data_IF_786679082978
#
_entry.id   IF_786679082978
#
_cell.length_a   1.000
_cell.length_b   1.000
_cell.length_c   1.000
_cell.angle_alpha   90.00
_cell.angle_beta   90.00
_cell.angle_gamma   90.00
#
_symmetry.space_group_name_H-M   'P 1'
#
loop_
_entity.id
_entity.type
_entity.pdbx_description
1 polymer ?
#
# COMPACT_ATOMS: atom_id res chain seq x y z
N UNK A 1 -17.08 -10.21 -61.72
CA UNK A 1 -16.78 -9.37 -60.82
C UNK A 1 -17.01 -10.11 -59.78
N UNK A 2 -16.10 -9.64 -58.03
CA UNK A 2 -15.29 -10.45 -57.32
C UNK A 2 -16.41 -11.30 -56.36
N UNK A 3 -16.02 -11.74 -55.39
CA UNK A 3 -16.66 -12.40 -54.51
C UNK A 3 -16.23 -11.58 -52.78
N UNK A 4 -17.79 -12.05 -52.22
CA UNK A 4 -17.89 -11.60 -50.90
C UNK A 4 -18.36 -12.90 -50.24
N UNK A 5 -17.11 -13.21 -49.47
CA UNK A 5 -17.58 -14.29 -48.43
C UNK A 5 -17.18 -13.52 -46.95
N UNK A 6 -18.13 -13.39 -46.61
CA UNK A 6 -17.61 -12.63 -45.17
C UNK A 6 -17.45 -14.03 -43.98
N UNK A 7 -15.90 -14.28 -43.83
CA UNK A 7 -15.62 -15.36 -42.44
C UNK A 7 -14.89 -14.04 -41.39
N UNK A 8 -16.42 -14.81 -41.01
CA UNK A 8 -15.97 -14.67 -39.06
C UNK A 8 -14.65 -15.56 -39.01
N UNK A 9 -13.51 -14.96 -38.61
CA UNK A 9 -12.61 -15.41 -37.51
C UNK A 9 -12.47 -14.75 -36.16
N UNK A 10 -12.42 -14.72 -35.18
CA UNK A 10 -11.32 -14.58 -33.90
C UNK A 10 -10.21 -13.84 -34.16
N UNK A 11 -10.32 -12.78 -33.53
CA UNK A 11 -8.90 -11.82 -33.08
C UNK A 11 -8.53 -12.51 -31.91
N UNK A 12 -8.18 -13.54 -31.78
CA UNK A 12 -7.27 -13.95 -30.32
C UNK A 12 -5.90 -13.44 -30.68
N UNK A 13 -5.81 -12.38 -30.81
CA UNK A 13 -3.87 -11.85 -31.05
C UNK A 13 -3.03 -11.77 -29.81
N UNK A 14 -2.02 -12.53 -30.19
CA UNK A 14 -0.93 -12.67 -29.66
C UNK A 14 -0.63 -11.37 -28.45
N UNK A 15 -0.49 -10.58 -29.25
CA UNK A 15 -0.24 -9.15 -28.84
C UNK A 15 -1.03 -8.48 -27.80
N UNK A 16 -2.41 -8.69 -27.89
CA UNK A 16 -3.31 -8.58 -26.86
C UNK A 16 -2.58 -9.35 -25.65
N UNK A 17 -2.59 -10.35 -25.84
CA UNK A 17 -1.65 -11.29 -24.83
C UNK A 17 -0.53 -10.97 -23.76
N UNK A 18 0.34 -9.96 -24.85
CA UNK A 18 1.41 -9.69 -24.14
C UNK A 18 1.02 -8.58 -23.58
N UNK A 19 0.31 -7.51 -23.71
CA UNK A 19 -0.38 -5.72 -23.64
C UNK A 19 -1.18 -5.84 -22.30
N UNK A 20 -1.87 -7.17 -22.01
CA UNK A 20 -2.57 -7.85 -20.67
C UNK A 20 -1.73 -8.14 -19.42
N UNK A 21 -0.69 -9.42 -19.89
CA UNK A 21 0.34 -9.43 -18.80
C UNK A 21 1.29 -8.37 -18.27
N UNK A 22 1.76 -7.48 -19.72
CA UNK A 22 2.42 -6.02 -18.97
C UNK A 22 1.43 -5.07 -18.36
N UNK A 23 0.13 -4.47 -18.38
CA UNK A 23 -0.54 -4.17 -17.59
C UNK A 23 -0.60 -4.33 -16.18
N UNK A 24 -0.97 -5.95 -16.34
CA UNK A 24 -1.11 -6.76 -15.33
C UNK A 24 0.27 -6.66 -14.09
N UNK A 25 0.91 -6.85 -14.43
CA UNK A 25 2.65 -6.64 -14.00
C UNK A 25 2.84 -5.19 -13.72
N UNK A 26 2.83 -4.63 -14.55
CA UNK A 26 2.88 -2.96 -14.27
C UNK A 26 2.18 -2.85 -12.61
N UNK A 27 0.72 -3.05 -12.81
CA UNK A 27 -0.60 -2.61 -11.96
C UNK A 27 -0.08 -3.15 -11.00
N UNK A 28 0.41 -4.59 -9.98
CA UNK A 28 0.98 -4.74 -9.10
C UNK A 28 2.56 -4.74 -8.36
N UNK A 29 3.22 -4.01 -9.91
CA UNK A 29 4.42 -2.83 -8.77
C UNK A 29 3.97 -1.89 -8.14
N UNK A 30 2.60 -1.26 -8.65
CA UNK A 30 2.20 -0.30 -8.39
C UNK A 30 1.45 -0.41 -6.89
N UNK A 31 1.08 -1.10 -6.53
CA UNK A 31 0.77 -1.83 -5.51
C UNK A 31 1.21 -2.13 -4.43
N UNK A 32 3.00 -2.65 -4.71
CA UNK A 32 4.03 -3.01 -3.80
C UNK A 32 4.71 -1.37 -3.65
N UNK A 33 4.80 -0.96 -4.48
CA UNK A 33 5.22 0.64 -4.68
C UNK A 33 4.41 1.54 -3.84
N UNK A 34 3.44 1.43 -3.93
CA UNK A 34 2.42 2.48 -2.65
C UNK A 34 2.01 1.65 -1.26
N UNK A 35 2.35 0.60 -1.47
CA UNK A 35 2.23 0.32 0.13
C UNK A 35 3.64 0.36 1.06
N UNK A 36 5.09 0.24 0.26
CA UNK A 36 6.07 0.50 0.71
C UNK A 36 6.34 2.44 1.01
N UNK A 37 5.41 3.28 0.48
CA UNK A 37 5.04 4.14 1.00
C UNK A 37 4.05 4.72 1.91
N UNK A 38 2.73 3.91 1.77
CA UNK A 38 2.24 4.21 2.74
C UNK A 38 2.48 3.82 4.18
N UNK A 39 3.69 2.76 4.63
CA UNK A 39 4.78 2.00 5.49
C UNK A 39 5.57 3.14 5.68
N UNK A 40 6.07 4.15 4.90
CA UNK A 40 6.92 5.25 4.62
C UNK A 40 6.52 6.30 6.10
N UNK A 41 5.22 6.65 5.52
CA UNK A 41 4.54 7.65 6.05
C UNK A 41 3.78 7.49 7.38
N UNK A 42 3.38 6.23 7.55
CA UNK A 42 2.81 5.84 8.96
C UNK A 42 4.20 5.91 9.72
N UNK A 43 5.16 5.32 9.63
CA UNK A 43 6.22 4.93 10.61
C UNK A 43 7.02 6.83 10.63
N UNK A 44 6.58 7.39 9.80
CA UNK A 44 7.29 9.09 9.93
C UNK A 44 5.94 9.98 10.88
N UNK A 45 5.13 9.21 11.04
CA UNK A 45 4.11 10.20 12.01
C UNK A 45 3.28 11.21 10.93
N UNK A 46 3.34 10.96 9.31
CA UNK A 46 2.94 11.88 8.61
C UNK A 46 1.50 11.56 7.95
N UNK A 47 0.32 11.79 8.34
CA UNK A 47 -0.82 10.93 8.89
C UNK A 47 -1.61 11.72 7.53
N UNK A 48 -1.30 13.10 6.83
CA UNK A 48 -1.60 13.60 5.36
C UNK A 48 -1.39 12.66 4.31
N UNK A 49 0.06 12.27 4.44
CA UNK A 49 0.87 12.26 3.18
C UNK A 49 0.31 10.02 2.98
N UNK A 50 -0.25 9.71 4.59
CA UNK A 50 -0.04 8.44 4.91
C UNK A 50 -1.47 7.78 4.04
N UNK A 51 -2.33 9.09 4.48
CA UNK A 51 -3.64 8.68 4.01
C UNK A 51 -4.37 8.71 2.40
N UNK A 52 -3.19 9.53 2.07
CA UNK A 52 -3.14 10.12 0.51
C UNK A 52 -2.48 8.44 0.64
N UNK A 53 -1.52 7.81 0.75
CA UNK A 53 -1.08 6.66 -0.18
C UNK A 53 -1.94 5.46 0.51
N UNK A 54 -2.79 4.96 1.44
CA UNK A 54 -3.84 4.58 1.93
C UNK A 54 -5.04 4.57 1.00
N UNK A 55 -5.60 5.64 0.05
CA UNK A 55 -6.40 5.90 -0.99
C UNK A 55 -5.84 5.54 -2.10
N UNK A 56 -4.77 5.86 -2.59
CA UNK A 56 -4.29 5.29 -3.61
C UNK A 56 -3.82 3.84 -3.66
N UNK A 57 -3.58 2.81 -2.62
CA UNK A 57 -3.18 1.68 -2.70
C UNK A 57 -4.95 1.20 -2.71
N UNK A 58 -5.47 1.11 -1.96
CA UNK A 58 -7.05 0.88 -2.22
C UNK A 58 -7.99 1.39 -3.15
N UNK A 59 -7.31 2.13 -4.36
CA UNK A 59 -8.23 2.04 -5.33
C UNK A 59 -7.37 1.40 -6.50
N UNK A 60 -5.95 1.09 -6.64
CA UNK A 60 -5.16 -0.04 -6.92
C UNK A 60 -5.47 -1.55 -6.55
N UNK A 61 -5.77 -1.60 -5.30
CA UNK A 61 -6.50 -2.81 -4.71
C UNK A 61 -7.30 -3.35 -5.37
N UNK A 62 -8.46 -2.03 -5.08
CA UNK A 62 -9.92 -2.33 -5.97
C UNK A 62 -9.94 -2.85 -7.11
N UNK A 63 -8.93 -2.03 -8.17
CA UNK A 63 -8.57 -2.21 -9.63
C UNK A 63 -8.66 -3.73 -10.06
N UNK A 64 -7.11 -4.06 -9.16
CA UNK A 64 -7.19 -5.26 -9.50
C UNK A 64 -7.93 -6.65 -9.50
N UNK A 65 -8.69 -6.55 -8.09
CA UNK A 65 -9.86 -7.17 -7.38
C UNK A 65 -10.94 -7.14 -8.45
N UNK A 66 -11.37 -6.22 -9.39
CA UNK A 66 -12.40 -5.79 -10.68
C UNK A 66 -11.66 -6.80 -11.64
N UNK A 67 -10.51 -6.75 -12.21
CA UNK A 67 -9.94 -7.80 -13.32
C UNK A 67 -9.35 -9.10 -12.65
N UNK A 68 -10.12 -9.67 -11.99
CA UNK A 68 -10.15 -11.20 -11.53
C UNK A 68 -9.16 -11.68 -9.83
N UNK A 69 -7.96 -10.26 -10.62
CA UNK A 69 -6.65 -11.17 -9.34
C UNK A 69 -7.45 -11.38 -8.33
N UNK A 70 -6.98 -12.22 -7.88
CA UNK A 70 -6.98 -12.95 -6.32
C UNK A 70 -6.89 -12.20 -5.08
N UNK A 71 -7.25 -11.92 -3.97
CA UNK A 71 -7.19 -11.05 -2.87
C UNK A 71 -5.41 -11.21 -2.19
N UNK A 72 -5.46 -13.19 -2.17
CA UNK A 72 -4.21 -13.36 -2.11
C UNK A 72 -3.15 -13.00 -2.41
N UNK A 73 -3.18 -12.72 -4.12
CA UNK A 73 -1.84 -12.06 -4.52
C UNK A 73 -1.92 -10.69 -4.37
N UNK A 74 -2.49 -10.02 -4.36
CA UNK A 74 -3.12 -8.52 -4.24
C UNK A 74 -2.21 -8.46 -2.25
N UNK A 75 -2.02 -8.75 -1.79
CA UNK A 75 -1.99 -8.67 -0.39
C UNK A 75 -0.65 -9.02 -0.25
N UNK A 76 -0.59 -10.51 -0.99
CA UNK A 76 1.16 -10.72 -1.39
C UNK A 76 2.07 -9.59 -1.59
N UNK A 77 1.52 -8.92 -2.41
CA UNK A 77 2.33 -7.28 -3.20
C UNK A 77 2.56 -6.53 -1.96
N UNK A 78 1.39 -6.15 -1.23
CA UNK A 78 1.25 -5.17 -0.33
C UNK A 78 2.44 -5.93 0.84
N UNK A 79 2.41 -6.88 1.50
CA UNK A 79 3.08 -7.46 2.66
C UNK A 79 4.74 -7.45 1.71
N UNK A 80 4.98 -7.42 0.49
CA UNK A 80 6.14 -7.46 -0.28
C UNK A 80 6.54 -6.18 -0.05
N UNK A 81 5.96 -5.38 -0.64
CA UNK A 81 6.64 -3.78 -0.77
C UNK A 81 6.72 -3.37 0.85
N UNK A 82 6.05 -3.61 2.08
CA UNK A 82 5.84 -3.37 2.93
C UNK A 82 7.70 -3.88 3.66
N UNK A 83 7.50 -5.38 3.64
CA UNK A 83 8.69 -6.30 4.47
C UNK A 83 10.10 -5.51 3.67
N UNK A 84 10.26 -5.68 2.54
CA UNK A 84 11.53 -5.06 1.65
C UNK A 84 11.78 -3.57 1.98
N UNK A 85 10.79 -2.80 1.80
CA UNK A 85 10.92 -1.55 2.41
C UNK A 85 11.37 -1.31 3.75
N UNK A 86 10.93 -2.14 4.52
CA UNK A 86 10.90 -1.57 6.21
C UNK A 86 12.35 -1.52 6.39
N UNK A 87 13.35 -2.31 5.84
CA UNK A 87 15.12 -1.66 6.78
C UNK A 87 14.93 0.31 6.80
N UNK A 88 14.75 0.13 5.23
CA UNK A 88 15.00 1.36 4.73
C UNK A 88 14.23 2.44 5.49
N UNK A 89 13.14 2.09 5.90
CA UNK A 89 12.19 3.07 6.66
C UNK A 89 12.41 3.13 7.88
N UNK A 90 13.15 2.08 8.95
CA UNK A 90 13.67 1.92 10.30
C UNK A 90 15.30 2.75 9.88
N UNK A 91 16.29 2.87 8.96
CA UNK A 91 17.32 3.90 8.92
C UNK A 91 16.58 5.51 8.58
N UNK A 92 15.74 5.47 8.02
CA UNK A 92 15.18 7.20 7.88
C UNK A 92 14.57 7.54 9.16
N UNK A 93 13.84 6.92 9.54
CA UNK A 93 13.64 7.32 11.16
C UNK A 93 14.87 7.15 11.91
N UNK A 94 15.08 6.59 12.21
CA UNK A 94 16.81 6.64 12.88
C UNK A 94 17.17 7.89 13.06
N UNK A 95 17.33 8.27 11.75
CA UNK A 95 17.73 9.51 11.01
C UNK A 95 17.59 10.88 11.56
N UNK A 96 15.94 10.99 11.21
CA UNK A 96 15.03 11.80 11.81
C UNK A 96 14.44 11.93 12.99
N UNK A 97 14.68 10.58 13.79
CA UNK A 97 14.59 11.32 15.36
C UNK A 97 15.47 11.65 15.76
N UNK A 98 17.12 11.67 15.09
CA UNK A 98 18.90 11.93 16.00
C UNK A 98 17.92 13.52 15.57
N UNK A 99 18.16 13.86 14.03
CA UNK A 99 17.71 15.15 13.90
C UNK A 99 16.62 16.00 15.02
N UNK A 100 15.37 15.58 14.56
CA UNK A 100 14.13 16.06 15.89
C UNK A 100 15.16 16.62 17.36
N UNK A 101 15.51 15.43 17.71
CA UNK A 101 16.01 15.49 19.12
C UNK A 101 17.21 16.40 19.46
N UNK A 102 18.10 17.10 18.75
CA UNK A 102 19.09 17.95 18.18
C UNK A 102 18.20 19.16 18.08
N UNK A 103 17.33 19.07 17.11
CA UNK A 103 16.32 20.72 17.26
C UNK A 103 15.82 20.79 18.48
N UNK A 104 15.40 19.90 19.39
CA UNK A 104 14.34 20.58 20.53
C UNK A 104 15.16 20.84 21.46
N UNK A 105 16.56 20.23 21.55
CA UNK A 105 17.66 20.38 22.70
C UNK A 105 18.34 21.79 22.38
N UNK A 106 18.20 22.59 21.10
CA UNK A 106 18.52 23.77 20.85
C UNK A 106 17.09 25.22 20.80
N UNK A 107 15.77 24.47 20.64
CA UNK A 107 14.75 25.34 20.33
C UNK A 107 14.51 25.66 21.80
N UNK A 108 13.83 27.06 21.92
CA UNK A 108 13.21 27.37 22.89
C UNK A 108 11.66 26.54 23.19
N UNK A 109 11.63 25.99 24.58
CA UNK A 109 10.75 25.20 25.22
C UNK A 109 9.41 26.53 24.78
N UNK A 110 8.02 25.20 24.68
CA UNK A 110 6.73 25.80 24.41
C UNK A 110 5.98 26.75 22.87
N UNK A 111 6.77 26.95 22.24
CA UNK A 111 6.61 26.88 20.65
C UNK A 111 5.59 25.60 20.13
N UNK A 112 4.89 26.54 19.88
CA UNK A 112 3.87 25.12 19.02
C UNK A 112 4.47 23.97 17.89
N UNK A 113 5.43 24.68 17.08
CA UNK A 113 6.11 24.24 16.45
C UNK A 113 7.10 22.91 17.11
N UNK A 114 7.65 23.19 18.37
CA UNK A 114 8.41 22.04 18.88
C UNK A 114 7.21 21.23 19.54
N UNK A 115 6.28 21.51 20.00
CA UNK A 115 5.33 20.62 20.15
C UNK A 115 5.04 19.21 19.49
N UNK A 116 4.84 19.80 17.82
CA UNK A 116 4.38 18.97 17.45
C UNK A 116 5.62 18.47 16.75
N UNK A 117 6.92 18.72 16.65
CA UNK A 117 8.05 18.27 16.40
C UNK A 117 8.41 17.39 17.56
N UNK A 118 7.79 17.51 18.97
CA UNK A 118 8.01 16.15 19.99
C UNK A 118 7.04 15.00 20.23
N UNK A 119 5.87 15.75 19.10
CA UNK A 119 5.02 14.58 19.07
C UNK A 119 5.08 13.69 18.07
N UNK A 120 5.99 14.31 16.73
CA UNK A 120 6.23 13.61 15.59
C UNK A 120 7.59 12.75 16.15
N UNK A 121 8.71 12.91 16.79
CA UNK A 121 9.87 12.47 17.67
C UNK A 121 8.83 11.15 18.31
N UNK A 122 8.18 11.06 18.86
CA UNK A 122 7.40 10.10 19.49
C UNK A 122 6.72 9.14 18.85
N UNK A 123 5.86 9.75 17.70
CA UNK A 123 5.84 8.40 17.17
C UNK A 123 6.64 7.87 16.19
N UNK A 124 7.44 8.60 15.49
CA UNK A 124 8.71 7.88 15.07
C UNK A 124 9.45 6.42 16.07
N UNK A 125 9.89 6.93 17.48
CA UNK A 125 10.13 6.22 18.52
C UNK A 125 9.51 4.76 18.64
N UNK A 126 7.61 5.05 18.72
CA UNK A 126 7.01 4.24 18.83
C UNK A 126 7.16 3.16 17.83
N UNK A 127 6.79 3.77 16.30
CA UNK A 127 7.03 2.81 15.06
C UNK A 127 8.21 2.69 14.83
N UNK A 128 9.71 2.77 15.05
CA UNK A 128 10.88 2.15 15.56
C UNK A 128 10.34 0.71 16.02
N UNK A 129 10.14 0.72 17.46
CA UNK A 129 9.33 -0.30 17.97
C UNK A 129 8.82 -1.27 17.75
N UNK A 130 7.58 -0.95 16.62
CA UNK A 130 6.84 -1.64 16.87
C UNK A 130 6.83 -2.63 15.41
N UNK A 131 5.98 -4.02 15.57
CA UNK A 131 6.34 -5.26 14.83
C UNK A 131 5.86 -5.18 13.80
N UNK A 132 6.72 -5.69 13.16
CA UNK A 132 6.69 -5.78 11.64
C UNK A 132 5.25 -5.82 11.18
N UNK A 133 4.87 -7.49 11.62
CA UNK A 133 4.08 -7.91 11.45
C UNK A 133 2.42 -7.38 11.62
N UNK A 134 2.29 -6.13 12.74
CA UNK A 134 1.14 -5.36 13.02
C UNK A 134 1.42 -4.18 12.20
N UNK A 135 2.37 -3.65 11.73
CA UNK A 135 2.61 -2.75 10.55
C UNK A 135 1.83 -3.32 9.15
N UNK A 136 2.21 -4.47 8.89
CA UNK A 136 1.30 -5.15 7.41
C UNK A 136 -0.15 -5.25 7.80
N UNK A 137 -0.84 -5.66 9.38
CA UNK A 137 -1.62 -5.93 9.70
C UNK A 137 -2.83 -4.48 9.34
N UNK A 138 -2.09 -3.39 9.86
CA UNK A 138 -2.58 -2.02 10.21
C UNK A 138 -2.91 -1.73 8.63
N UNK A 139 -1.77 -1.85 7.88
CA UNK A 139 -1.73 -1.39 5.97
C UNK A 139 -2.92 -2.23 6.03
N UNK A 140 -2.77 -3.54 5.37
CA UNK A 140 -3.68 -3.72 4.81
C UNK A 140 -5.24 -4.15 5.61
N UNK A 141 -5.10 -3.84 7.08
CA UNK A 141 -6.92 -3.49 7.43
C UNK A 141 -7.35 -1.94 6.70
N UNK A 142 -6.44 -1.07 6.88
CA UNK A 142 -6.91 0.30 6.42
C UNK A 142 -7.02 0.62 4.65
N UNK A 143 -6.78 -0.50 4.34
CA UNK A 143 -6.51 -0.52 2.69
C UNK A 143 -7.57 -1.42 2.58
N UNK A 144 -8.07 -2.50 3.01
CA UNK A 144 -9.38 -3.21 2.45
C UNK A 144 -10.54 -2.40 2.87
N UNK A 145 -10.37 -1.75 3.78
CA UNK A 145 -11.58 -0.98 4.27
C UNK A 145 -11.59 -0.24 3.34
N UNK A 146 -10.84 1.02 2.79
CA UNK A 146 -10.94 1.93 2.36
C UNK A 146 -11.15 1.16 0.50
N UNK A 147 -10.74 0.03 -0.18
CA UNK A 147 -11.18 -0.70 -1.49
C UNK A 147 -12.55 -1.27 -1.09
N UNK A 148 -13.10 -1.30 -0.39
CA UNK A 148 -14.11 -1.89 -0.13
C UNK A 148 -15.24 -0.89 0.26
N UNK A 149 -15.18 0.80 0.99
CA UNK A 149 -16.07 0.96 1.19
C UNK A 149 -16.34 2.12 -0.17
N UNK A 150 -14.80 2.83 -0.72
CA UNK A 150 -14.50 4.06 -1.86
C UNK A 150 -15.07 3.57 -2.81
N UNK A 151 -14.50 2.08 -3.17
CA UNK A 151 -14.24 1.90 -4.36
C UNK A 151 -14.87 0.67 -4.99
N UNK A 152 -16.11 -0.19 -3.84
CA UNK A 152 -16.43 -1.21 -4.13
C UNK A 152 -16.05 -2.78 -4.67
N UNK A 153 -14.60 -2.59 -3.81
CA UNK A 153 -14.05 -4.11 -3.96
C UNK A 153 -15.29 -5.25 -3.39
N UNK A 154 -14.66 -6.39 -3.38
CA UNK A 154 -15.57 -7.34 -2.76
C UNK A 154 -14.34 -7.98 -1.69
N UNK A 155 -14.77 -8.12 -1.25
CA UNK A 155 -14.00 -8.62 0.20
C UNK A 155 -14.51 -9.88 0.96
N UNK A 156 -15.43 -10.46 0.51
CA UNK A 156 -16.29 -11.19 0.81
C UNK A 156 -15.66 -12.37 1.76
N UNK A 157 -14.89 -13.05 1.76
CA UNK A 157 -13.58 -14.02 2.26
C UNK A 157 -12.35 -13.12 3.04
N UNK A 158 -12.54 -12.10 3.86
CA UNK A 158 -11.03 -11.78 4.47
C UNK A 158 -11.48 -12.24 6.18
N UNK A 159 -10.38 -12.66 6.62
CA UNK A 159 -10.72 -12.36 8.04
C UNK A 159 -9.77 -11.63 8.73
N UNK A 160 -10.34 -10.24 8.72
CA UNK A 160 -9.81 -9.11 9.52
C UNK A 160 -9.06 -9.56 10.69
N UNK A 161 -9.67 -10.36 11.58
CA UNK A 161 -9.00 -10.76 13.17
C UNK A 161 -7.49 -11.37 12.84
N UNK A 162 -7.52 -12.02 11.45
CA UNK A 162 -6.43 -13.28 11.35
C UNK A 162 -5.39 -12.78 10.44
N UNK A 163 -5.82 -11.37 9.54
CA UNK A 163 -5.12 -10.52 8.90
C UNK A 163 -5.00 -11.48 7.57
N UNK A 164 -5.66 -12.57 6.86
CA UNK A 164 -5.61 -13.76 6.16
C UNK A 164 -6.80 -13.69 4.97
N UNK A 165 -6.67 -14.27 4.08
CA UNK A 165 -7.28 -14.54 3.40
C UNK A 165 -8.64 -16.22 4.01
N UNK A 166 -9.73 -15.63 3.82
CA UNK A 166 -10.30 -16.79 4.63
C UNK A 166 -10.66 -18.15 3.94
N UNK A 167 -11.02 -19.05 4.70
CA UNK A 167 -10.59 -20.14 3.84
C UNK A 167 -12.12 -20.60 3.18
N UNK A 168 -12.04 -20.30 1.63
CA UNK A 168 -13.31 -20.66 0.91
C UNK A 168 -13.67 -21.80 1.07
N UNK A 169 -14.84 -21.62 1.56
CA UNK A 169 -15.80 -22.98 1.53
C UNK A 169 -16.98 -23.09 0.41
#
# INVERSE_FOLDING_TARGET
>A
MQSKTDASQSEFSLEALFTEATKETANLSQVKSAAAFAMKFLMLGDEPSYVDKIYQLAELSAHLLKLEFSLESVLQEVQSGITESHPHALELITSKIGLGQYQLAHATPHLFVNQNLEKQVRTMRHYKEYPLAELIEAIITDVLVQASVQFGAQIDNFDFLNCKPGLNQ
#
